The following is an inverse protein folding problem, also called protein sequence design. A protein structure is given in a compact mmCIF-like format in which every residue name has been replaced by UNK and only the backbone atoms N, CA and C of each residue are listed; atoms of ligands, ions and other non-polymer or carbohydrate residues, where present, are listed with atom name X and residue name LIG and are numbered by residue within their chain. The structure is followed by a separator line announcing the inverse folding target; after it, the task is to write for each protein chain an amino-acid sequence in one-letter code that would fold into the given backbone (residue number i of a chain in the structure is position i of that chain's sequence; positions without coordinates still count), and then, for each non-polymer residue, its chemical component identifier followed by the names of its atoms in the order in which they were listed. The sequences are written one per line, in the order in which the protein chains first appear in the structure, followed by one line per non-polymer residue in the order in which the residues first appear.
data_IF_547528274072
#
_entry.id   IF_547528274072
#
_cell.length_a   1.000
_cell.length_b   1.000
_cell.length_c   1.000
_cell.angle_alpha   90.00
_cell.angle_beta   90.00
_cell.angle_gamma   90.00
#
_symmetry.space_group_name_H-M   'P 1'
#
loop_
_entity.id
_entity.type
_entity.pdbx_description
1 polymer ?
#
# COMPACT_ATOMS: atom_id res chain seq x y z
N UNK A 1 23.49 8.95 -24.23
CA UNK A 1 24.45 8.06 -23.95
C UNK A 1 25.61 7.24 -24.20
N UNK A 2 27.13 7.44 -23.58
CA UNK A 2 28.49 7.02 -23.76
C UNK A 2 28.69 5.64 -23.23
N UNK A 3 29.14 4.64 -23.52
CA UNK A 3 29.55 3.61 -22.79
C UNK A 3 29.42 3.66 -21.51
N UNK A 4 30.32 3.91 -20.80
CA UNK A 4 30.17 4.73 -19.64
C UNK A 4 29.13 5.42 -18.73
N UNK A 5 28.22 6.20 -19.88
CA UNK A 5 27.20 6.96 -18.96
C UNK A 5 25.95 5.41 -19.01
N UNK A 6 26.59 4.41 -19.77
CA UNK A 6 25.22 3.50 -20.04
C UNK A 6 25.42 2.25 -18.78
N UNK A 7 26.48 2.14 -18.66
CA UNK A 7 27.30 1.02 -17.21
C UNK A 7 26.96 1.95 -15.86
N UNK A 8 27.39 3.00 -15.61
CA UNK A 8 27.15 3.76 -14.14
C UNK A 8 26.03 3.73 -13.59
N UNK A 9 24.76 3.48 -14.62
CA UNK A 9 23.29 3.15 -13.73
C UNK A 9 23.16 2.02 -13.64
N UNK A 10 23.92 1.05 -14.16
CA UNK A 10 23.81 -0.27 -14.52
C UNK A 10 24.45 -1.66 -13.81
N UNK A 11 25.78 -1.31 -13.66
CA UNK A 11 26.60 -2.26 -12.97
C UNK A 11 27.54 -1.53 -11.71
N UNK A 12 27.43 -2.20 -10.23
CA UNK A 12 27.78 -1.75 -9.37
C UNK A 12 27.22 -0.71 -8.27
N UNK A 13 26.77 -0.83 -6.78
CA UNK A 13 27.65 -0.77 -5.34
C UNK A 13 26.83 -2.15 -5.10
N UNK A 14 26.88 -3.17 -4.50
CA UNK A 14 26.61 -3.62 -3.51
C UNK A 14 27.56 -3.82 -2.08
N UNK A 15 27.33 -3.04 -0.95
CA UNK A 15 27.79 -2.82 0.30
C UNK A 15 27.60 -3.37 1.52
N UNK A 16 27.98 -4.21 2.03
CA UNK A 16 28.99 -4.21 3.03
C UNK A 16 30.31 -4.39 3.12
N UNK A 17 31.49 -3.15 3.06
CA UNK A 17 32.73 -3.50 3.89
C UNK A 17 33.09 -2.31 4.33
N UNK A 18 31.96 -1.27 4.93
CA UNK A 18 32.30 0.18 5.71
C UNK A 18 32.43 1.25 5.16
N UNK A 19 31.18 1.59 4.86
CA UNK A 19 31.62 2.90 4.34
C UNK A 19 32.06 3.42 2.79
N UNK A 20 31.33 3.29 1.84
CA UNK A 20 31.60 3.37 0.66
C UNK A 20 32.86 2.74 -0.36
N UNK A 21 32.97 2.23 -1.70
CA UNK A 21 34.69 1.50 -1.89
C UNK A 21 35.29 3.62 -2.58
N UNK A 22 36.61 3.44 -1.78
CA UNK A 22 36.67 4.91 -2.40
C UNK A 22 37.63 4.62 -4.07
N UNK A 23 37.33 3.74 -4.14
CA UNK A 23 38.63 3.08 -5.24
C UNK A 23 37.69 3.50 -6.57
N UNK A 24 36.52 3.48 -7.02
CA UNK A 24 35.67 4.03 -7.63
C UNK A 24 35.25 5.24 -7.83
N UNK A 25 35.90 6.27 -7.52
CA UNK A 25 35.79 7.73 -7.03
C UNK A 25 34.08 8.08 -7.17
N UNK A 26 33.32 7.17 -6.79
CA UNK A 26 31.88 7.75 -6.25
C UNK A 26 31.52 8.16 -5.20
N UNK A 27 30.67 9.18 -4.87
CA UNK A 27 30.75 9.45 -3.49
C UNK A 27 29.74 8.61 -2.99
N UNK A 28 29.50 8.27 -1.90
CA UNK A 28 28.67 7.47 -0.72
C UNK A 28 27.34 8.97 -0.97
N UNK A 29 26.36 7.73 -1.23
CA UNK A 29 24.90 8.94 -1.41
C UNK A 29 23.93 8.13 -0.35
N UNK A 30 24.15 6.59 0.21
CA UNK A 30 23.74 6.37 0.67
C UNK A 30 23.51 5.91 2.17
N UNK A 31 24.79 6.67 2.96
CA UNK A 31 24.80 7.09 4.83
C UNK A 31 24.28 8.48 4.86
N UNK A 32 24.55 9.45 3.86
CA UNK A 32 23.96 10.55 3.96
C UNK A 32 22.22 10.94 4.43
N UNK A 33 21.73 9.88 3.13
CA UNK A 33 20.67 9.40 2.86
C UNK A 33 19.94 9.02 4.20
N UNK A 34 20.80 7.54 4.83
CA UNK A 34 19.93 6.99 6.04
C UNK A 34 19.89 8.27 7.37
N UNK A 35 20.86 9.17 7.51
CA UNK A 35 20.98 9.94 8.73
C UNK A 35 20.21 10.72 8.45
N UNK A 36 20.24 11.46 7.12
CA UNK A 36 18.64 12.15 7.50
C UNK A 36 17.66 11.85 7.35
N UNK A 37 17.14 10.72 7.15
CA UNK A 37 16.26 10.07 7.67
C UNK A 37 15.77 9.91 9.01
N UNK A 38 16.90 9.78 9.75
CA UNK A 38 17.28 9.44 11.25
C UNK A 38 17.00 10.92 11.58
N UNK A 39 17.57 12.20 11.14
CA UNK A 39 17.04 13.38 11.63
C UNK A 39 15.79 13.40 11.53
N UNK A 40 14.90 13.40 10.52
CA UNK A 40 13.47 13.92 10.05
C UNK A 40 12.45 13.07 10.95
N UNK A 41 13.44 11.48 11.06
CA UNK A 41 12.00 10.92 11.96
C UNK A 41 12.23 11.42 13.21
N UNK A 42 13.54 12.09 14.01
CA UNK A 42 13.81 12.86 15.17
C UNK A 42 13.16 14.16 15.48
N UNK A 43 12.24 14.50 14.38
CA UNK A 43 11.48 16.12 14.35
C UNK A 43 10.50 15.68 14.45
N UNK A 44 9.84 14.39 14.01
CA UNK A 44 8.11 13.80 14.44
C UNK A 44 8.15 13.88 13.04
N UNK A 45 6.07 13.15 13.11
CA UNK A 45 6.13 13.17 11.72
C UNK A 45 5.94 13.63 10.82
N UNK A 46 5.28 15.00 10.77
CA UNK A 46 5.24 16.18 10.00
C UNK A 46 6.84 16.40 9.21
N UNK A 47 7.96 16.54 9.81
CA UNK A 47 9.12 16.57 9.67
C UNK A 47 9.37 15.21 8.34
N UNK A 48 9.43 13.93 9.00
CA UNK A 48 9.42 12.93 8.14
C UNK A 48 8.85 13.02 6.74
N UNK A 49 7.15 13.17 6.95
CA UNK A 49 6.27 13.39 5.51
C UNK A 49 7.19 14.40 5.02
N UNK A 50 7.26 15.14 4.89
CA UNK A 50 8.29 16.16 4.27
C UNK A 50 9.16 15.89 3.41
N UNK A 51 10.24 15.28 4.22
CA UNK A 51 12.02 14.37 4.06
C UNK A 51 11.74 13.18 3.08
N UNK A 52 10.47 12.95 3.18
CA UNK A 52 10.28 11.31 2.69
C UNK A 52 9.43 11.81 1.07
N UNK A 53 8.42 12.48 1.02
CA UNK A 53 8.18 13.41 -0.10
C UNK A 53 9.31 13.83 -1.10
N UNK A 54 9.76 14.23 -0.48
CA UNK A 54 11.48 15.23 -1.26
C UNK A 54 12.33 14.13 -1.82
N UNK A 55 12.58 12.78 -1.07
CA UNK A 55 13.46 12.17 -1.19
C UNK A 55 13.36 10.90 -1.48
N UNK A 56 12.02 10.39 -2.01
CA UNK A 56 11.52 8.97 -2.23
C UNK A 56 10.51 9.36 -2.77
N UNK A 57 9.98 8.44 -3.83
CA UNK A 57 9.04 8.14 -4.56
C UNK A 57 7.98 7.26 -3.67
N UNK A 58 7.22 8.04 -3.17
CA UNK A 58 5.97 7.54 -2.01
C UNK A 58 5.39 6.36 -3.08
N UNK A 59 4.47 7.27 -3.87
CA UNK A 59 3.68 6.13 -4.52
C UNK A 59 4.49 4.99 -4.42
N UNK A 60 5.10 5.04 -5.26
CA UNK A 60 6.54 3.53 -5.61
C UNK A 60 6.71 2.76 -4.28
N UNK A 61 6.99 2.94 -3.60
CA UNK A 61 7.70 2.82 -2.06
C UNK A 61 6.74 2.59 -1.48
N UNK A 62 4.96 3.20 -1.12
CA UNK A 62 4.19 2.42 -0.65
C UNK A 62 3.66 0.94 -1.25
N UNK A 63 3.95 0.86 -2.97
CA UNK A 63 3.40 0.01 -3.42
C UNK A 63 4.30 -1.76 -3.12
N UNK A 64 5.36 -1.17 -3.35
CA UNK A 64 6.18 -2.37 -2.67
C UNK A 64 5.89 -2.22 -1.20
N UNK A 65 5.61 -1.56 -0.39
CA UNK A 65 5.17 -2.13 1.23
C UNK A 65 4.57 -3.05 1.09
N UNK A 66 2.99 -2.35 0.40
CA UNK A 66 2.08 -2.93 0.05
C UNK A 66 2.50 -4.71 -0.70
N UNK A 67 3.12 -4.70 -1.67
CA UNK A 67 3.36 -6.07 -1.97
C UNK A 67 4.06 -6.95 -1.38
N UNK A 68 5.34 -6.25 -0.37
CA UNK A 68 5.81 -7.06 -0.19
C UNK A 68 5.32 -7.76 1.32
N UNK A 69 4.48 -7.02 1.99
CA UNK A 69 3.87 -7.44 3.59
C UNK A 69 2.23 -8.10 2.50
N UNK A 70 2.13 -7.98 1.34
CA UNK A 70 0.75 -8.81 0.71
C UNK A 70 1.68 -10.70 1.01
N UNK A 71 2.58 -10.17 0.48
CA UNK A 71 2.98 -11.76 -0.23
C UNK A 71 4.16 -12.84 1.31
N UNK A 72 3.88 -11.73 1.90
CA UNK A 72 4.48 -12.15 2.83
C UNK A 72 5.83 -12.75 3.60
N UNK A 73 6.71 -11.66 3.27
CA UNK A 73 8.38 -12.12 3.00
C UNK A 73 8.95 -11.93 4.03
N UNK A 74 9.95 -13.46 4.17
CA UNK A 74 10.89 -14.34 5.07
C UNK A 74 11.39 -12.87 5.67
N UNK A 75 12.31 -12.01 4.93
CA UNK A 75 13.28 -11.56 5.87
C UNK A 75 13.56 -10.05 5.32
N UNK A 76 12.61 -9.60 4.80
CA UNK A 76 13.08 -8.54 4.20
C UNK A 76 13.08 -7.03 5.62
N UNK A 77 12.94 -7.36 6.40
CA UNK A 77 13.41 -6.37 7.20
C UNK A 77 14.74 -5.56 7.40
N UNK A 78 15.88 -6.70 6.90
CA UNK A 78 17.13 -6.19 6.63
C UNK A 78 18.20 -7.05 5.79
N UNK A 79 16.71 -7.63 4.81
CA UNK A 79 18.02 -8.08 3.21
C UNK A 79 16.98 -8.35 2.22
N UNK A 80 16.83 -9.05 1.19
CA UNK A 80 15.92 -8.84 0.65
C UNK A 80 15.50 -7.41 -0.27
N UNK A 81 15.95 -6.75 -0.24
CA UNK A 81 15.60 -5.71 -0.97
C UNK A 81 16.72 -4.59 -1.40
N UNK A 82 16.50 -3.82 -2.83
CA UNK A 82 17.21 -3.20 -3.23
C UNK A 82 17.12 -1.67 -2.93
N UNK A 83 17.83 -0.50 -2.59
CA UNK A 83 17.24 0.23 -3.00
C UNK A 83 18.10 1.39 -4.09
N UNK A 84 17.04 1.81 -4.78
CA UNK A 84 17.45 2.73 -6.23
C UNK A 84 17.22 3.73 -5.98
N UNK A 85 17.83 4.78 -6.82
CA UNK A 85 18.15 6.12 -6.86
C UNK A 85 18.01 6.03 -8.14
N UNK A 86 16.37 6.61 -8.40
CA UNK A 86 15.76 7.04 -9.83
C UNK A 86 16.75 8.15 -10.64
N UNK A 87 16.81 7.78 -11.92
CA UNK A 87 17.72 8.87 -12.46
C UNK A 87 17.03 10.58 -12.88
N UNK A 88 16.05 9.58 -13.22
CA UNK A 88 14.80 11.10 -13.45
C UNK A 88 14.44 11.83 -12.99
N UNK A 89 14.51 11.60 -11.44
CA UNK A 89 14.07 12.93 -10.61
C UNK A 89 15.25 12.65 -9.14
N UNK A 90 15.74 11.89 -8.75
CA UNK A 90 16.94 11.73 -7.81
C UNK A 90 16.72 10.73 -6.64
N UNK A 91 14.99 10.39 -6.67
CA UNK A 91 13.91 10.02 -6.00
C UNK A 91 14.83 8.28 -5.26
N UNK A 92 14.73 8.00 -4.24
CA UNK A 92 15.21 6.77 -3.83
C UNK A 92 13.60 5.99 -4.12
N UNK A 93 13.85 4.65 -4.19
CA UNK A 93 12.57 3.74 -3.93
C UNK A 93 13.08 2.10 -3.83
N UNK A 94 12.25 1.34 -3.32
CA UNK A 94 12.96 -0.07 -3.44
C UNK A 94 12.18 -0.97 -3.93
N UNK A 95 13.17 -1.64 -4.59
CA UNK A 95 12.75 -3.08 -5.13
C UNK A 95 13.09 -4.23 -4.73
N UNK A 96 12.26 -5.29 -4.56
CA UNK A 96 12.45 -6.82 -4.37
C UNK A 96 13.57 -7.61 -4.98
N UNK A 97 13.99 -8.36 -3.87
CA UNK A 97 14.90 -9.47 -4.19
C UNK A 97 14.63 -10.69 -3.61
N UNK A 98 14.57 -11.94 -4.03
CA UNK A 98 14.66 -13.12 -3.47
C UNK A 98 13.59 -13.50 -2.76
N UNK A 99 12.39 -13.70 -3.40
CA UNK A 99 11.05 -13.80 -3.11
C UNK A 99 10.15 -14.70 -3.41
N UNK A 100 11.29 -16.02 -3.44
CA UNK A 100 11.02 -17.38 -3.79
C UNK A 100 10.27 -18.24 -2.38
N UNK A 101 10.71 -17.69 -1.20
CA UNK A 101 9.93 -18.12 0.26
C UNK A 101 8.77 -16.95 0.30
N UNK A 102 7.82 -16.95 -0.24
CA UNK A 102 6.77 -16.02 -0.25
C UNK A 102 5.52 -17.02 -0.33
N UNK A 103 4.43 -16.03 -0.33
CA UNK A 103 3.11 -16.74 -0.75
C UNK A 103 2.65 -17.97 -0.04
N UNK A 104 3.07 -17.57 1.24
CA UNK A 104 2.55 -18.98 2.01
C UNK A 104 3.66 -20.06 2.92
N UNK A 105 5.10 -19.94 2.10
CA UNK A 105 6.64 -20.28 2.73
C UNK A 105 6.58 -19.94 4.16
N UNK A 106 7.37 -19.32 4.81
CA UNK A 106 7.49 -18.85 6.21
C UNK A 106 6.75 -18.53 7.03
N UNK A 107 5.70 -16.99 6.11
CA UNK A 107 4.95 -16.79 6.44
C UNK A 107 3.66 -16.91 5.94
N UNK A 108 2.35 -17.19 6.20
CA UNK A 108 1.44 -17.87 5.58
C UNK A 108 0.05 -17.13 5.93
N UNK A 109 -1.09 -16.84 5.79
CA UNK A 109 -2.08 -16.32 6.05
C UNK A 109 -2.21 -14.65 7.18
N UNK A 110 -2.03 -15.57 8.00
CA UNK A 110 -2.80 -14.74 9.28
C UNK A 110 -1.40 -14.56 9.95
N UNK A 111 -0.14 -14.67 9.91
CA UNK A 111 0.97 -14.79 10.54
C UNK A 111 1.72 -13.61 9.82
N UNK A 112 1.37 -12.93 8.34
CA UNK A 112 2.13 -11.59 7.67
C UNK A 112 1.37 -10.18 8.15
N UNK A 113 1.88 -9.90 9.62
CA UNK A 113 0.96 -8.55 9.44
C UNK A 113 1.41 -7.64 8.79
N UNK A 114 -0.03 -6.85 8.26
CA UNK A 114 0.04 -5.77 7.72
C UNK A 114 1.44 -4.96 7.63
N UNK A 115 1.52 -4.55 9.10
CA UNK A 115 2.63 -3.55 9.35
C UNK A 115 3.98 -4.50 9.72
N UNK A 116 4.57 -5.79 9.30
CA UNK A 116 5.58 -6.06 8.88
C UNK A 116 6.74 -4.87 8.69
N UNK A 117 7.61 -5.42 9.39
CA UNK A 117 9.03 -4.58 9.25
C UNK A 117 8.92 -3.19 9.91
N UNK A 118 7.74 -2.99 10.67
CA UNK A 118 7.53 -2.08 11.78
C UNK A 118 8.34 -2.05 13.13
N UNK A 119 8.63 -0.84 13.90
CA UNK A 119 9.03 -1.36 15.15
C UNK A 119 8.04 -1.61 15.96
N UNK A 120 8.63 -3.05 16.33
CA UNK A 120 7.06 -3.77 17.29
C UNK A 120 6.92 -2.78 18.74
N UNK A 121 8.14 -1.80 19.37
CA UNK A 121 7.75 -1.23 20.54
C UNK A 121 6.65 0.08 19.90
N UNK A 122 6.33 0.23 19.31
CA UNK A 122 4.99 1.27 18.08
C UNK A 122 4.27 0.50 18.12
N UNK A 123 4.03 -0.67 17.58
CA UNK A 123 2.85 -0.85 17.10
C UNK A 123 2.48 -2.78 17.64
N UNK A 124 3.04 -2.83 18.48
CA UNK A 124 3.01 -4.55 19.01
C UNK A 124 3.79 -5.45 18.10
N UNK A 125 3.39 -6.73 18.53
CA UNK A 125 4.10 -7.69 17.72
C UNK A 125 3.61 -8.00 16.49
N UNK A 126 4.40 -7.94 15.10
CA UNK A 126 3.94 -7.65 13.93
C UNK A 126 4.45 -8.83 13.01
N UNK A 127 5.40 -9.56 13.99
CA UNK A 127 6.04 -11.05 13.73
C UNK A 127 7.79 -10.76 12.70
N UNK A 128 8.22 -9.78 13.41
CA UNK A 128 9.52 -9.44 12.61
C UNK A 128 10.53 -10.53 12.88
N UNK A 129 11.04 -10.65 12.30
CA UNK A 129 12.50 -12.11 12.19
C UNK A 129 13.00 -11.29 13.32
N UNK A 130 13.71 -11.95 14.42
CA UNK A 130 14.26 -11.78 15.57
C UNK A 130 14.01 -10.31 16.15
N UNK A 131 13.12 -9.78 16.09
CA UNK A 131 12.15 -8.37 16.62
C UNK A 131 13.13 -7.55 15.82
N UNK A 132 14.03 -7.77 14.29
CA UNK A 132 14.54 -6.97 13.41
C UNK A 132 13.27 -5.74 12.67
N UNK A 133 13.68 -4.79 12.09
CA UNK A 133 12.72 -3.96 11.43
C UNK A 133 13.29 -3.20 10.36
N UNK A 134 12.56 -2.95 9.65
CA UNK A 134 12.81 -2.06 8.27
C UNK A 134 12.54 -0.71 8.76
N UNK A 135 14.25 -0.08 8.64
CA UNK A 135 14.00 1.45 9.45
C UNK A 135 12.88 2.43 8.25
N UNK A 136 13.28 1.92 6.81
CA UNK A 136 12.31 2.54 5.71
C UNK A 136 10.68 2.27 6.14
N UNK A 137 10.58 1.47 6.22
CA UNK A 137 9.64 0.92 5.80
C UNK A 137 8.59 1.50 6.87
N UNK A 138 8.79 1.40 8.33
CA UNK A 138 8.66 1.84 9.38
C UNK A 138 8.38 3.48 9.36
N UNK A 139 9.37 4.08 8.75
CA UNK A 139 8.94 5.69 8.23
C UNK A 139 7.93 5.79 7.54
N UNK A 140 8.05 5.15 6.83
CA UNK A 140 6.44 4.96 5.77
C UNK A 140 4.97 5.11 6.76
N UNK A 141 5.17 3.65 7.33
CA UNK A 141 4.15 3.60 8.74
C UNK A 141 3.77 4.79 9.50
N UNK A 142 5.11 5.58 9.88
CA UNK A 142 4.44 6.49 10.70
C UNK A 142 4.01 8.06 9.76
N UNK A 143 4.56 8.22 8.70
CA UNK A 143 4.52 9.68 8.37
C UNK A 143 3.05 9.39 6.90
N UNK A 144 2.82 8.23 6.47
CA UNK A 144 2.06 7.93 5.43
C UNK A 144 0.86 6.66 5.74
N UNK A 145 0.48 6.38 7.27
CA UNK A 145 0.17 5.20 7.56
C UNK A 145 -1.39 5.21 7.10
N UNK A 146 -2.04 5.93 6.47
CA UNK A 146 -3.40 5.94 6.23
C UNK A 146 -3.11 6.13 4.55
N UNK A 147 -2.97 6.48 4.09
CA UNK A 147 -2.08 5.99 2.07
C UNK A 147 -1.38 4.89 2.49
N UNK A 148 -1.05 4.40 3.05
CA UNK A 148 -0.45 2.91 3.51
C UNK A 148 -1.60 2.08 3.53
N UNK A 149 -2.60 2.15 4.53
CA UNK A 149 -3.65 1.31 4.22
C UNK A 149 -4.61 1.41 3.11
N UNK A 150 -4.56 2.62 2.85
CA UNK A 150 -5.61 2.96 1.77
C UNK A 150 -5.05 1.99 0.13
N UNK A 151 -3.62 2.58 0.29
CA UNK A 151 -3.31 1.64 -1.28
C UNK A 151 -3.17 0.20 -1.02
N UNK A 152 -2.89 -0.13 0.50
CA UNK A 152 -2.92 -1.87 0.30
C UNK A 152 -4.23 -2.49 0.40
N UNK A 153 -5.58 -1.82 1.05
CA UNK A 153 -6.78 -1.88 0.28
C UNK A 153 -6.95 -2.28 -1.43
N UNK A 154 -6.65 -1.19 -1.82
CA UNK A 154 -6.96 -1.27 -3.09
C UNK A 154 -6.09 -2.24 -4.03
N UNK A 155 -4.77 -2.35 -3.80
CA UNK A 155 -3.97 -3.12 -4.34
C UNK A 155 -4.45 -4.69 -3.96
N UNK A 156 -4.94 -5.05 -2.84
CA UNK A 156 -5.75 -6.35 -2.42
C UNK A 156 -6.61 -6.67 -2.72
N UNK A 157 -7.68 -5.84 -3.44
CA UNK A 157 -8.95 -5.84 -4.01
C UNK A 157 -8.87 -5.43 -5.44
N UNK A 158 -8.19 -5.37 -6.16
CA UNK A 158 -7.63 -5.07 -7.66
C UNK A 158 -6.02 -5.61 -8.21
N UNK A 159 -4.67 -5.75 -7.85
CA UNK A 159 -3.84 -6.29 -8.51
C UNK A 159 -3.96 -7.47 -7.75
N UNK A 160 -4.46 -7.91 -6.45
CA UNK A 160 -4.04 -8.91 -5.57
C UNK A 160 -4.78 -9.64 -5.31
N UNK A 161 -6.15 -9.32 -6.26
CA UNK A 161 -7.39 -10.07 -5.86
C UNK A 161 -7.11 -11.45 -6.24
N UNK A 162 -7.69 -12.67 -5.46
CA UNK A 162 -7.86 -14.02 -5.93
C UNK A 162 -8.02 -14.10 -7.21
N UNK A 163 -9.34 -13.10 -7.73
CA UNK A 163 -9.50 -13.03 -9.20
C UNK A 163 -8.55 -13.08 -10.52
N UNK A 164 -8.00 -12.12 -10.28
CA UNK A 164 -7.32 -11.16 -10.77
C UNK A 164 -5.31 -11.72 -10.93
N UNK A 165 -4.93 -13.01 -9.63
CA UNK A 165 -4.15 -13.95 -9.70
C UNK A 165 -4.17 -14.91 -10.21
N UNK A 166 -5.61 -15.53 -10.05
CA UNK A 166 -5.99 -16.82 -10.64
C UNK A 166 -4.86 -17.15 -12.04
N UNK A 167 -5.63 -16.13 -13.03
CA UNK A 167 -4.97 -16.92 -14.39
C UNK A 167 -3.52 -16.55 -14.64
N UNK A 168 -2.68 -15.59 -13.79
CA UNK A 168 -1.59 -15.32 -13.59
C UNK A 168 -0.53 -16.56 -12.84
N UNK A 169 -1.54 -17.37 -12.25
CA UNK A 169 -1.34 -18.75 -11.51
C UNK A 169 -0.98 -19.73 -11.99
N UNK A 170 -2.05 -19.97 -13.18
CA UNK A 170 -2.57 -21.12 -13.90
C UNK A 170 -1.68 -21.01 -15.47
N UNK A 171 -1.34 -19.88 -15.46
CA UNK A 171 0.13 -19.88 -16.91
C UNK A 171 1.15 -20.20 -16.34
N UNK A 172 1.75 -19.77 -15.11
CA UNK A 172 2.58 -19.99 -14.77
C UNK A 172 2.92 -21.70 -14.10
N UNK A 173 1.88 -22.24 -13.43
CA UNK A 173 1.99 -23.32 -12.97
C UNK A 173 1.82 -24.66 -14.43
N UNK A 174 1.19 -24.42 -15.56
CA UNK A 174 1.13 -24.81 -16.88
C UNK A 174 2.61 -24.63 -17.74
N UNK A 175 3.62 -23.54 -17.53
CA UNK A 175 4.62 -23.49 -17.69
C UNK A 175 5.50 -24.66 -17.13
N UNK A 176 5.11 -24.33 -16.00
CA UNK A 176 6.21 -25.19 -14.88
C UNK A 176 5.82 -26.83 -14.41
N UNK A 177 5.05 -27.30 -15.17
CA UNK A 177 4.55 -28.58 -14.98
C UNK A 177 3.45 -28.69 -14.01
N UNK A 178 3.03 -27.73 -12.73
CA UNK A 178 2.75 -27.21 -11.67
C UNK A 178 1.39 -27.11 -11.42
N UNK A 179 0.36 -27.63 -12.25
CA UNK A 179 -1.23 -27.46 -12.45
C UNK A 179 -1.87 -27.79 -11.30
N UNK A 180 -1.35 -28.94 -10.56
CA UNK A 180 -1.49 -29.56 -9.48
C UNK A 180 -1.60 -28.75 -7.91
N UNK A 181 -0.66 -27.69 -7.81
CA UNK A 181 -0.68 -27.08 -6.87
C UNK A 181 -1.46 -25.57 -6.78
N UNK A 182 -1.91 -25.46 -8.03
CA UNK A 182 -2.70 -23.93 -7.81
C UNK A 182 -3.76 -24.23 -7.02
N UNK A 183 -4.77 -24.95 -7.01
CA UNK A 183 -6.02 -24.60 -5.89
C UNK A 183 -5.14 -24.41 -4.61
N UNK A 184 -3.97 -24.76 -4.20
CA UNK A 184 -3.56 -24.78 -2.73
C UNK A 184 -2.89 -23.76 -2.25
N UNK A 185 -2.41 -22.89 -3.36
CA UNK A 185 -1.87 -21.81 -3.52
C UNK A 185 -2.91 -20.83 -3.51
N UNK A 186 -4.13 -20.92 -4.50
CA UNK A 186 -5.47 -20.19 -4.92
C UNK A 186 -6.24 -20.17 -3.17
N UNK A 187 -5.78 -21.19 -2.68
CA UNK A 187 -6.87 -21.33 -1.17
C UNK A 187 -5.96 -20.26 -0.12
N UNK A 188 -4.58 -20.27 0.12
CA UNK A 188 -3.75 -19.40 0.79
C UNK A 188 -4.59 -17.91 0.35
N UNK A 189 -3.97 -17.52 -1.20
CA UNK A 189 -4.68 -15.82 -1.76
C UNK A 189 -5.84 -15.21 -0.80
N UNK A 190 -6.97 -16.59 -1.45
CA UNK A 190 -7.87 -16.64 -1.13
C UNK A 190 -8.30 -16.13 0.45
N UNK A 191 -7.96 -16.70 1.17
CA UNK A 191 -7.43 -16.48 3.01
C UNK A 191 -6.44 -15.17 3.16
N UNK A 192 -5.75 -15.23 2.56
CA UNK A 192 -4.82 -13.76 2.83
C UNK A 192 -5.77 -12.23 2.30
N UNK A 193 -6.28 -12.50 1.54
CA UNK A 193 -7.38 -11.30 0.51
C UNK A 193 -8.27 -11.07 1.78
N UNK A 194 -9.14 -12.02 2.06
CA UNK A 194 -10.07 -12.12 3.29
C UNK A 194 -9.48 -11.42 4.89
N UNK A 195 -8.58 -11.88 5.23
CA UNK A 195 -7.75 -11.39 6.16
C UNK A 195 -7.56 -9.96 6.54
N UNK A 196 -6.79 -9.51 5.05
CA UNK A 196 -6.16 -8.27 4.73
C UNK A 196 -7.48 -6.97 4.94
N UNK A 197 -8.40 -7.58 4.29
CA UNK A 197 -9.82 -6.40 4.25
C UNK A 197 -10.39 -6.40 5.70
N UNK A 198 -10.21 -7.90 6.04
CA UNK A 198 -10.51 -7.45 7.63
C UNK A 198 -10.07 -6.52 9.00
N UNK A 199 -8.47 -7.18 8.41
CA UNK A 199 -7.53 -5.93 9.18
C UNK A 199 -8.03 -4.52 8.90
N UNK A 200 -7.65 -4.44 7.51
CA UNK A 200 -7.92 -3.04 7.11
C UNK A 200 -8.84 -2.03 7.33
N UNK A 201 -9.76 -2.57 6.38
CA UNK A 201 -10.88 -2.06 7.01
C UNK A 201 -11.44 -1.01 7.72
N UNK A 202 -11.64 -1.63 9.01
CA UNK A 202 -11.99 -0.93 10.29
C UNK A 202 -10.90 -0.11 10.46
N UNK A 203 -9.70 0.11 9.80
CA UNK A 203 -8.42 0.85 10.40
C UNK A 203 -8.34 2.18 8.94
N UNK A 204 -9.40 1.77 7.83
CA UNK A 204 -9.23 2.84 6.97
C UNK A 204 -10.20 4.02 7.91
N UNK A 205 -9.60 5.49 7.25
CA UNK A 205 -10.48 6.84 7.59
C UNK A 205 -11.71 6.75 7.42
N UNK A 206 -12.85 7.28 7.91
CA UNK A 206 -13.83 7.38 7.20
C UNK A 206 -13.72 8.11 5.33
N UNK A 207 -14.28 7.28 4.71
CA UNK A 207 -13.80 7.66 3.23
C UNK A 207 -14.13 9.35 2.57
N UNK A 208 -13.29 9.77 2.15
CA UNK A 208 -13.98 10.96 1.63
C UNK A 208 -15.08 10.78 0.94
N UNK A 209 -16.26 11.54 0.80
CA UNK A 209 -17.53 11.69 0.18
C UNK A 209 -17.19 12.30 -0.91
N UNK A 210 -16.68 11.78 -2.37
CA UNK A 210 -16.41 12.57 -3.39
C UNK A 210 -17.60 12.95 -4.21
N UNK A 211 -17.66 14.27 -4.67
CA UNK A 211 -18.95 15.22 -5.62
C UNK A 211 -18.48 15.09 -6.83
N UNK A 212 -19.24 14.43 -7.89
CA UNK A 212 -19.03 14.64 -8.88
C UNK A 212 -19.80 15.13 -9.79
N UNK A 213 -19.99 15.64 -11.08
CA UNK A 213 -20.90 15.79 -12.32
C UNK A 213 -20.97 14.61 -13.18
N UNK A 214 -21.81 13.86 -13.39
CA UNK A 214 -22.53 12.92 -14.39
C UNK A 214 -23.57 13.24 -15.41
N UNK A 215 -23.39 13.47 -16.46
CA UNK A 215 -24.74 13.71 -17.21
C UNK A 215 -25.83 14.83 -16.95
N UNK A 216 -25.30 16.05 -16.17
CA UNK A 216 -26.11 16.63 -15.35
C UNK A 216 -26.74 16.47 -14.09
N UNK A 217 -26.64 15.35 -13.39
CA UNK A 217 -26.47 14.49 -12.54
C UNK A 217 -25.78 14.66 -11.59
N UNK A 218 -26.13 15.05 -10.12
CA UNK A 218 -24.29 15.08 -9.18
C UNK A 218 -24.67 13.44 -8.50
N UNK A 219 -23.16 13.18 -9.03
CA UNK A 219 -22.73 11.56 -8.33
C UNK A 219 -22.19 11.98 -6.97
N UNK A 220 -22.54 11.18 -6.35
CA UNK A 220 -21.88 11.27 -5.18
C UNK A 220 -21.37 9.25 -4.65
N UNK A 221 -19.44 9.68 -4.95
CA UNK A 221 -19.08 8.28 -4.68
C UNK A 221 -18.23 8.02 -3.50
N UNK A 222 -17.91 7.27 -2.90
CA UNK A 222 -16.64 6.97 -1.82
C UNK A 222 -15.78 5.64 -2.58
N UNK A 223 -14.61 5.44 -2.38
CA UNK A 223 -13.93 4.39 -2.65
C UNK A 223 -14.33 2.75 -2.59
N UNK A 224 -14.28 1.99 -3.78
CA UNK A 224 -14.83 0.75 -4.32
C UNK A 224 -14.61 -0.12 -2.96
N UNK A 225 -15.91 -1.17 -2.48
CA UNK A 225 -14.88 -2.13 -0.98
C UNK A 225 -15.21 -1.47 -0.11
N UNK A 226 -15.55 -0.06 0.04
CA UNK A 226 -16.00 0.57 1.73
C UNK A 226 -17.56 0.42 1.64
N UNK A 227 -17.74 -0.77 1.34
CA UNK A 227 -19.42 -1.09 1.88
C UNK A 227 -19.41 -1.34 3.68
N UNK A 228 -18.62 -1.05 4.16
CA UNK A 228 -18.38 -0.34 5.95
C UNK A 228 -19.02 1.16 5.87
N UNK A 229 -19.49 1.69 5.21
CA UNK A 229 -20.34 3.25 5.35
C UNK A 229 -21.60 2.81 4.14
N UNK A 230 -22.51 3.63 4.98
CA UNK A 230 -23.55 4.04 4.30
C UNK A 230 -24.02 6.05 3.75
N UNK A 231 -24.35 5.93 2.69
CA UNK A 231 -24.91 7.05 2.45
C UNK A 231 -26.04 7.69 3.79
N UNK A 232 -25.61 8.79 4.61
CA UNK A 232 -27.20 9.40 4.72
C UNK A 232 -27.43 10.77 4.64
N UNK A 233 -28.21 10.81 4.52
CA UNK A 233 -29.16 12.40 4.07
C UNK A 233 -29.84 12.84 5.26
N UNK A 234 -30.07 14.65 5.21
CA UNK A 234 -30.93 14.99 5.77
C UNK A 234 -30.90 16.44 5.76
N UNK A 235 -32.21 16.97 5.53
CA UNK A 235 -32.55 18.28 5.37
C UNK A 235 -31.89 19.50 6.16
N UNK A 236 -31.30 19.00 6.99
CA UNK A 236 -30.59 20.11 8.34
C UNK A 236 -28.96 19.50 8.52
N UNK A 237 -27.97 20.22 8.72
CA UNK A 237 -26.55 20.44 8.96
C UNK A 237 -26.41 19.78 10.29
N UNK A 238 -27.64 19.67 11.06
CA UNK A 238 -27.45 18.94 12.32
C UNK A 238 -28.53 17.69 12.97
N UNK A 239 -29.43 17.20 11.43
CA UNK A 239 -30.07 15.85 11.22
C UNK A 239 -31.75 16.70 11.39
N UNK A 240 -32.54 15.99 11.75
CA UNK A 240 -32.07 13.80 12.06
C UNK A 240 -31.30 13.27 10.77
N UNK A 241 -30.58 12.58 10.72
CA UNK A 241 -29.84 11.53 9.67
C UNK A 241 -30.40 10.66 9.35
N UNK A 242 -30.61 10.24 8.00
CA UNK A 242 -31.16 8.79 7.65
C UNK A 242 -30.56 7.89 6.88
N UNK A 243 -30.53 7.06 6.46
CA UNK A 243 -30.04 6.09 5.75
C UNK A 243 -30.73 5.93 4.60
N UNK A 244 -30.07 6.54 3.38
CA UNK A 244 -30.29 6.79 2.01
C UNK A 244 -31.29 5.78 1.59
N UNK A 245 -32.00 5.67 1.14
CA UNK A 245 -33.00 4.05 0.43
C UNK A 245 -32.99 4.53 -0.90
N UNK A 246 -33.15 3.29 -2.18
CA UNK A 246 -33.72 3.49 -3.63
C UNK A 246 -34.90 3.97 -3.55
N UNK A 247 -35.41 5.38 -4.07
CA UNK A 247 -36.18 6.06 -4.30
C UNK A 247 -36.48 7.24 -3.68
N UNK A 248 -35.50 7.70 -3.01
CA UNK A 248 -36.13 8.81 -2.07
C UNK A 248 -35.19 9.93 -2.87
N UNK A 249 -35.45 9.98 -4.49
CA UNK A 249 -34.44 11.10 -4.93
C UNK A 249 -33.12 11.29 -4.96
N UNK A 250 -33.11 9.82 -5.12
CA UNK A 250 -31.28 9.15 -5.16
C UNK A 250 -31.00 7.48 -6.21
N UNK A 251 -30.61 7.78 -6.51
CA UNK A 251 -30.73 6.12 -7.53
C UNK A 251 -29.26 5.63 -6.74
N UNK A 252 -29.69 4.48 -5.97
CA UNK A 252 -28.34 3.62 -5.70
C UNK A 252 -27.69 2.90 -7.15
N UNK A 253 -26.56 3.37 -7.49
CA UNK A 253 -25.54 3.28 -8.44
C UNK A 253 -24.81 1.31 -8.29
N UNK A 254 -24.13 1.90 -7.45
CA UNK A 254 -23.05 1.11 -6.85
C UNK A 254 -23.01 0.66 -5.44
N UNK A 255 -22.91 -0.70 -4.41
CA UNK A 255 -22.69 0.07 -2.66
C UNK A 255 -22.72 0.96 -1.92
N UNK A 256 -21.31 1.81 -3.31
CA UNK A 256 -20.24 3.15 -3.25
C UNK A 256 -20.73 4.23 -3.91
N UNK A 257 -21.65 4.11 -4.48
CA UNK A 257 -21.94 5.08 -5.47
C UNK A 257 -23.03 5.57 -5.53
N UNK A 258 -23.60 6.68 -5.80
CA UNK A 258 -25.02 7.37 -5.54
C UNK A 258 -25.25 8.67 -6.62
N UNK A 259 -26.02 8.26 -7.61
CA UNK A 259 -26.65 9.60 -8.27
C UNK A 259 -27.74 10.17 -7.62
N UNK A 260 -27.52 11.61 -7.59
CA UNK A 260 -28.71 12.63 -6.98
C UNK A 260 -29.60 13.01 -7.96
N UNK A 261 -31.50 12.81 -7.71
CA UNK A 261 -31.94 12.59 -9.10
C UNK A 261 -32.22 14.39 -8.92
N UNK A 262 -32.63 15.16 -10.15
CA UNK A 262 -33.32 16.66 -10.35
C UNK A 262 -34.67 16.51 -9.26
N UNK A 263 -34.71 17.68 -8.43
CA UNK A 263 -35.79 18.08 -7.95
C UNK A 263 -35.27 17.97 -5.98
N UNK A 264 -34.48 17.47 -5.55
CA UNK A 264 -33.84 17.24 -4.52
C UNK A 264 -34.32 18.92 -3.92
N UNK A 265 -35.01 19.08 -2.62
CA UNK A 265 -34.87 20.02 -1.92
C UNK A 265 -33.75 20.46 -1.21
N UNK A 266 -32.97 21.27 -0.94
CA UNK A 266 -31.70 21.49 -0.19
C UNK A 266 -31.59 19.99 0.67
N UNK A 267 -30.20 19.31 0.31
CA UNK A 267 -30.22 18.04 1.62
C UNK A 267 -28.63 18.00 1.54
N UNK A 268 -28.16 18.04 2.81
CA UNK A 268 -26.91 17.33 2.99
C UNK A 268 -26.85 15.44 3.30
N UNK A 269 -25.48 15.66 2.75
CA UNK A 269 -24.85 14.23 2.86
C UNK A 269 -23.83 13.84 3.73
N UNK A 270 -23.96 12.59 4.07
CA UNK A 270 -22.49 12.27 5.14
C UNK A 270 -22.49 11.22 5.14
N UNK A 271 -21.06 10.58 4.66
CA UNK A 271 -21.24 8.97 5.44
C UNK A 271 -21.17 8.78 6.85
N UNK A 272 -21.68 7.37 6.84
CA UNK A 272 -21.72 7.17 8.68
C UNK A 272 -21.43 5.23 8.48
N UNK A 273 -20.89 5.02 9.32
CA UNK A 273 -21.02 3.61 9.19
C UNK A 273 -21.90 2.70 10.28
#
# INVERSE_FOLDING_TARGET
FSESERYEYTFNRKTLGWKNQPEDGKPDIVEPMIEALHAARGRGRQALRQWLSENFDVDQTLRYICTINYVGTFDDMFQNHFLYRKAEDNKWCMLPWDMDNTLGGAFGQWNANPFRGAEERRVGNVGNRSGWWNRIKDSFFIAYEQEFLSMFHQLNNTVHSPENLRPVIEAIAAEGGRSGNVNSLMNHIQRRHGYLNSFIEPRLSPPLLALSLDAGNIVLQWPEGRTDFNLEASASLFGPWRSVSEGQNVRQDTPTSYTVLPNQAQSFFRLSR
#
